data_IF_959327239781
#
_entry.id   IF_959327239781
#
_cell.length_a   1.000
_cell.length_b   1.000
_cell.length_c   1.000
_cell.angle_alpha   90.00
_cell.angle_beta   90.00
_cell.angle_gamma   90.00
#
_symmetry.space_group_name_H-M   'P 1'
#
loop_
_entity.id
_entity.type
_entity.pdbx_description
1 polymer ?
#
# COMPACT_ATOMS: atom_id res chain seq x y z
N UNK A 1 12.58 -7.36 -0.37
CA UNK A 1 13.18 -7.86 0.12
C UNK A 1 15.26 -7.25 0.17
N UNK A 2 15.55 -7.20 1.28
CA UNK A 2 17.07 -6.33 2.05
C UNK A 2 17.82 -7.73 1.87
N UNK A 3 19.09 -7.60 1.28
CA UNK A 3 20.09 -8.61 1.35
C UNK A 3 21.14 -8.64 2.41
N UNK A 4 21.17 -9.96 3.09
CA UNK A 4 21.70 -9.64 4.91
C UNK A 4 23.24 -10.15 4.43
N UNK A 5 24.23 -9.04 3.97
CA UNK A 5 25.49 -9.19 4.59
C UNK A 5 25.96 -9.91 5.60
N UNK A 6 27.20 -11.16 5.08
CA UNK A 6 28.14 -11.48 6.21
C UNK A 6 27.01 -12.09 7.49
N UNK A 7 26.24 -11.84 7.85
CA UNK A 7 25.50 -12.93 9.14
C UNK A 7 25.12 -14.02 8.27
N UNK A 8 25.08 -15.41 9.37
CA UNK A 8 24.48 -16.74 9.16
C UNK A 8 22.95 -16.58 7.87
N UNK A 9 23.32 -17.05 6.55
CA UNK A 9 21.87 -16.73 5.65
C UNK A 9 20.41 -17.32 6.14
N UNK A 10 20.41 -17.84 7.17
CA UNK A 10 19.45 -18.95 7.68
C UNK A 10 18.62 -18.40 8.75
N UNK A 11 19.18 -17.24 9.48
CA UNK A 11 18.83 -16.16 10.60
C UNK A 11 17.69 -16.02 9.90
N UNK A 12 17.57 -15.51 9.23
CA UNK A 12 16.08 -14.65 8.70
C UNK A 12 14.64 -15.88 8.49
N UNK A 13 15.17 -17.16 8.51
CA UNK A 13 14.12 -18.17 7.84
C UNK A 13 13.62 -18.53 9.56
N UNK A 14 14.72 -18.67 10.52
CA UNK A 14 14.39 -18.87 11.91
C UNK A 14 14.12 -17.94 12.65
N UNK A 15 13.78 -16.42 11.95
CA UNK A 15 13.17 -15.27 12.75
C UNK A 15 11.87 -15.49 11.76
N UNK A 16 11.66 -15.66 10.74
CA UNK A 16 10.46 -15.57 10.17
C UNK A 16 9.60 -16.67 10.69
N UNK A 17 9.75 -17.88 11.28
CA UNK A 17 9.55 -19.33 11.85
C UNK A 17 8.53 -18.84 13.34
N UNK A 18 9.95 -18.56 14.14
CA UNK A 18 9.91 -17.99 15.03
C UNK A 18 8.72 -17.31 16.06
N UNK A 19 8.44 -15.91 14.46
CA UNK A 19 7.20 -14.80 14.51
C UNK A 19 6.33 -14.92 14.53
N UNK A 20 6.29 -15.97 13.49
CA UNK A 20 4.46 -16.79 12.81
C UNK A 20 4.04 -17.89 13.73
N UNK A 21 5.05 -18.48 14.03
CA UNK A 21 4.61 -19.68 15.54
C UNK A 21 4.18 -18.53 16.69
N UNK A 22 3.99 -17.91 16.77
CA UNK A 22 3.96 -17.28 18.11
C UNK A 22 2.64 -17.22 18.97
N UNK A 23 2.92 -17.89 20.04
CA UNK A 23 1.45 -18.75 21.33
C UNK A 23 0.52 -17.72 20.70
N UNK A 24 0.72 -16.44 21.38
CA UNK A 24 -0.08 -15.28 21.28
C UNK A 24 -0.92 -14.95 20.71
N UNK A 25 -0.60 -15.63 19.32
CA UNK A 25 -0.93 -14.48 17.87
C UNK A 25 -2.53 -15.92 17.45
N UNK A 26 -1.51 -17.35 17.68
CA UNK A 26 -2.51 -18.60 17.31
C UNK A 26 -3.09 -18.87 17.96
N UNK A 27 -3.58 -18.92 18.68
CA UNK A 27 -4.72 -19.16 19.99
C UNK A 27 -3.84 -20.67 21.03
N UNK A 28 -2.92 -20.38 21.40
CA UNK A 28 -1.62 -21.15 22.06
C UNK A 28 -1.29 -22.47 21.04
N UNK A 29 -1.00 -22.07 19.74
CA UNK A 29 -0.78 -23.10 19.12
C UNK A 29 -1.84 -23.66 18.31
N UNK A 30 -2.96 -23.74 18.50
CA UNK A 30 -3.73 -24.42 17.79
C UNK A 30 -3.92 -24.51 16.07
N UNK A 31 -4.04 -22.80 15.82
CA UNK A 31 -4.17 -22.49 14.44
C UNK A 31 -2.30 -22.79 13.94
N UNK A 32 -1.97 -23.59 14.11
CA UNK A 32 -0.53 -23.85 13.41
C UNK A 32 -0.14 -25.58 12.77
N UNK A 33 -0.01 -24.95 11.78
CA UNK A 33 0.02 -26.24 10.49
C UNK A 33 1.42 -26.51 9.66
N UNK A 34 1.80 -27.62 9.10
CA UNK A 34 2.67 -27.49 8.53
C UNK A 34 2.83 -28.99 7.65
N UNK A 35 3.44 -28.74 6.57
CA UNK A 35 3.35 -29.49 5.34
C UNK A 35 4.78 -30.04 4.48
N UNK A 36 4.86 -31.33 4.63
CA UNK A 36 6.61 -32.01 4.45
C UNK A 36 7.45 -32.01 5.75
N UNK A 37 7.02 -31.47 7.00
CA UNK A 37 7.96 -30.68 7.98
C UNK A 37 6.74 -31.24 9.01
N UNK A 38 7.33 -31.06 10.04
CA UNK A 38 6.81 -30.93 11.41
C UNK A 38 6.98 -29.17 12.09
N UNK A 39 6.18 -28.85 12.69
CA UNK A 39 6.34 -27.50 13.22
C UNK A 39 7.07 -27.14 14.11
N UNK A 40 7.44 -27.77 14.78
CA UNK A 40 8.55 -27.78 16.12
C UNK A 40 9.87 -27.87 15.42
N UNK A 41 9.97 -28.99 14.55
CA UNK A 41 11.45 -28.86 13.61
C UNK A 41 11.66 -28.38 12.60
N UNK A 42 10.17 -27.27 11.96
CA UNK A 42 10.77 -26.82 10.22
C UNK A 42 11.94 -26.51 10.68
N UNK A 43 12.39 -25.67 11.07
CA UNK A 43 13.38 -24.92 10.62
C UNK A 43 15.00 -25.69 10.49
N UNK A 44 14.70 -27.23 11.36
CA UNK A 44 16.24 -28.22 11.45
C UNK A 44 15.25 -29.01 9.85
N UNK A 45 14.43 -29.27 9.79
CA UNK A 45 13.87 -29.84 8.33
C UNK A 45 14.69 -29.12 7.36
N UNK A 46 14.01 -28.08 6.90
CA UNK A 46 14.40 -27.16 6.02
C UNK A 46 15.67 -26.63 5.84
N UNK A 47 16.61 -27.10 6.88
CA UNK A 47 18.22 -27.02 6.83
C UNK A 47 19.05 -27.87 6.64
N UNK A 48 18.14 -29.05 6.47
CA UNK A 48 18.37 -30.29 6.24
C UNK A 48 18.72 -30.72 5.02
N UNK A 49 17.33 -30.43 4.33
CA UNK A 49 17.22 -30.21 2.98
C UNK A 49 18.71 -29.54 2.21
N UNK A 50 18.62 -28.63 2.59
CA UNK A 50 19.77 -27.38 1.92
C UNK A 50 21.01 -27.68 2.20
N UNK A 51 21.42 -28.54 3.59
CA UNK A 51 22.55 -29.21 3.34
C UNK A 51 22.78 -30.05 2.15
N UNK A 52 21.71 -31.34 2.36
CA UNK A 52 21.74 -32.27 1.43
C UNK A 52 21.98 -31.84 0.04
N UNK A 53 21.38 -30.65 -0.36
CA UNK A 53 21.67 -30.68 -1.83
C UNK A 53 22.73 -29.24 -1.47
N UNK A 54 23.57 -28.79 -0.81
CA UNK A 54 24.34 -28.18 -0.80
C UNK A 54 24.37 -26.64 -0.81
N UNK A 55 22.78 -25.93 -0.68
CA UNK A 55 22.39 -24.94 -1.51
C UNK A 55 22.36 -23.90 -0.13
N UNK A 56 23.11 -23.70 1.23
CA UNK A 56 22.81 -23.25 2.00
C UNK A 56 23.26 -21.66 2.26
N UNK A 57 22.86 -20.66 0.98
CA UNK A 57 23.79 -19.46 0.21
C UNK A 57 22.65 -19.20 0.08
N UNK A 58 22.40 -17.38 0.07
CA UNK A 58 21.45 -16.72 -0.75
C UNK A 58 20.41 -17.04 0.13
N UNK A 59 19.04 -16.42 -0.45
CA UNK A 59 17.74 -17.05 -0.20
C UNK A 59 17.14 -18.55 0.56
N UNK A 60 17.04 -18.04 1.91
CA UNK A 60 16.51 -19.06 2.46
C UNK A 60 15.20 -19.88 2.56
N UNK A 61 14.24 -18.57 2.47
CA UNK A 61 12.81 -19.52 2.00
C UNK A 61 12.04 -18.39 1.86
N UNK A 62 10.88 -18.00 1.64
CA UNK A 62 9.64 -17.75 1.42
C UNK A 62 8.68 -17.07 2.36
N UNK A 63 7.89 -16.04 2.21
CA UNK A 63 6.96 -15.41 3.04
C UNK A 63 5.66 -14.97 2.42
N UNK A 64 4.74 -16.05 2.47
CA UNK A 64 3.25 -15.72 1.92
C UNK A 64 2.68 -15.59 2.73
N UNK A 65 1.74 -14.43 2.38
CA UNK A 65 0.47 -13.92 3.51
C UNK A 65 -0.78 -14.16 2.51
N UNK A 66 -1.96 -15.02 2.99
CA UNK A 66 -3.31 -14.60 2.44
C UNK A 66 -4.24 -13.84 3.19
N UNK A 67 -4.34 -12.61 2.87
CA UNK A 67 -5.86 -11.99 3.66
C UNK A 67 -6.98 -12.12 3.06
N UNK A 68 -7.78 -12.50 4.35
CA UNK A 68 -9.40 -12.35 4.22
C UNK A 68 -10.04 -11.26 4.37
N UNK A 69 -11.06 -10.27 3.63
CA UNK A 69 -11.94 -9.33 3.79
C UNK A 69 -12.59 -10.17 5.57
N UNK A 70 -12.73 -8.73 6.12
CA UNK A 70 -12.97 -8.31 7.66
C UNK A 70 -14.77 -9.00 7.42
N UNK A 71 -14.63 -9.56 8.61
CA UNK A 71 -16.39 -10.42 8.64
C UNK A 71 -16.58 -11.56 8.04
N UNK A 72 -15.62 -12.07 6.99
CA UNK A 72 -15.84 -12.94 5.92
C UNK A 72 -15.87 -14.38 6.04
N UNK A 73 -14.54 -14.80 6.74
CA UNK A 73 -14.16 -15.97 7.36
C UNK A 73 -14.23 -15.74 8.82
N UNK A 74 -14.22 -17.54 9.25
CA UNK A 74 -13.77 -17.96 10.92
C UNK A 74 -12.20 -17.97 10.58
N UNK A 75 -11.58 -18.01 11.93
CA UNK A 75 -10.38 -18.53 11.55
C UNK A 75 -10.27 -20.04 11.42
N UNK A 76 -10.92 -20.68 12.25
CA UNK A 76 -10.61 -22.38 12.00
C UNK A 76 -11.00 -22.30 9.95
N UNK A 77 -11.73 -21.84 9.68
CA UNK A 77 -12.10 -21.96 8.22
C UNK A 77 -10.86 -21.44 7.51
N UNK A 78 -10.20 -20.43 7.70
CA UNK A 78 -9.34 -19.77 7.12
C UNK A 78 -7.96 -20.68 7.11
N UNK A 79 -7.86 -21.57 8.32
CA UNK A 79 -7.11 -22.67 8.52
C UNK A 79 -6.99 -23.70 8.00
N UNK A 80 -8.35 -24.04 7.57
CA UNK A 80 -8.64 -25.47 6.81
C UNK A 80 -8.29 -24.87 4.99
N UNK A 81 -8.83 -23.47 4.80
CA UNK A 81 -7.92 -23.28 3.00
C UNK A 81 -7.08 -22.95 3.01
N UNK A 82 -5.97 -22.64 4.56
CA UNK A 82 -4.75 -22.31 4.02
C UNK A 82 -4.17 -23.41 3.85
N UNK A 83 -4.75 -24.81 4.67
CA UNK A 83 -4.13 -25.79 4.78
C UNK A 83 -4.42 -26.77 3.00
N UNK A 84 -5.69 -26.37 2.30
CA UNK A 84 -5.77 -26.60 1.17
C UNK A 84 -4.55 -26.51 0.19
N UNK A 85 -4.49 -24.95 0.45
CA UNK A 85 -3.80 -24.24 -0.53
C UNK A 85 -2.35 -24.65 -0.21
N UNK A 86 -1.95 -24.49 1.08
CA UNK A 86 -0.40 -24.95 0.90
C UNK A 86 -0.05 -26.94 0.35
N UNK A 87 -1.40 -27.74 0.30
CA UNK A 87 -1.09 -28.77 -0.14
C UNK A 87 -1.07 -28.62 -1.61
N UNK A 88 -2.28 -27.64 -2.52
CA UNK A 88 -1.99 -27.73 -3.89
C UNK A 88 -0.99 -27.09 -4.45
N UNK A 89 -0.08 -25.87 -3.80
CA UNK A 89 0.78 -25.32 -4.21
C UNK A 89 2.17 -25.74 -4.31
N UNK A 90 2.04 -26.09 -2.93
CA UNK A 90 3.79 -26.21 -2.11
C UNK A 90 3.70 -28.33 -1.93
N UNK A 91 2.26 -28.61 -1.38
CA UNK A 91 2.85 -30.52 -0.81
C UNK A 91 3.69 -31.08 -1.76
N UNK A 92 3.89 -30.78 -3.44
CA UNK A 92 4.08 -31.72 -4.07
C UNK A 92 6.09 -31.40 -3.88
N UNK A 93 6.49 -30.69 -3.04
CA UNK A 93 7.54 -30.26 -3.75
C UNK A 93 8.47 -29.21 -2.32
N UNK A 94 7.73 -28.73 -1.22
CA UNK A 94 8.56 -27.97 -0.41
C UNK A 94 8.29 -28.35 1.08
N UNK A 95 8.67 -28.27 1.75
CA UNK A 95 8.68 -28.12 3.03
C UNK A 95 7.77 -26.66 3.63
N UNK A 96 6.61 -26.50 4.15
CA UNK A 96 6.22 -25.55 4.67
C UNK A 96 5.54 -25.27 5.80
N UNK A 97 5.14 -24.26 6.32
CA UNK A 97 4.56 -24.10 7.76
C UNK A 97 3.49 -22.92 7.62
N UNK A 98 2.46 -23.00 8.14
CA UNK A 98 1.77 -22.19 7.84
C UNK A 98 1.17 -22.26 8.91
N UNK A 99 0.21 -20.30 9.51
CA UNK A 99 -0.75 -20.32 10.47
C UNK A 99 -1.46 -19.57 10.19
N UNK A 100 -2.20 -18.95 10.90
CA UNK A 100 -3.36 -17.83 11.09
C UNK A 100 -3.34 -17.45 12.01
N UNK A 101 -3.44 -15.88 11.56
CA UNK A 101 -3.27 -14.74 13.05
C UNK A 101 -5.38 -14.65 13.39
N UNK A 102 -5.42 -14.45 14.09
CA UNK A 102 -6.75 -13.64 14.77
C UNK A 102 -6.57 -12.42 15.36
N UNK A 103 -5.10 -12.48 15.85
CA UNK A 103 -4.93 -11.06 16.80
C UNK A 103 -5.19 -9.28 16.06
N UNK A 104 -5.52 -9.51 14.87
CA UNK A 104 -5.97 -8.17 14.00
C UNK A 104 -7.80 -8.20 13.42
N UNK A 105 -7.94 -7.45 13.17
CA UNK A 105 -9.10 -6.68 12.47
C UNK A 105 -9.52 -7.30 11.75
N UNK A 106 -8.24 -7.97 10.67
CA UNK A 106 -8.48 -8.64 9.87
C UNK A 106 -7.81 -10.14 10.31
N UNK A 107 -8.75 -11.61 9.43
CA UNK A 107 -7.84 -12.89 9.58
C UNK A 107 -6.91 -13.20 8.72
N UNK A 108 -5.80 -13.16 8.43
CA UNK A 108 -5.22 -13.41 7.78
C UNK A 108 -4.02 -14.80 8.24
N UNK A 109 -3.81 -15.24 7.13
CA UNK A 109 -2.82 -16.80 6.98
C UNK A 109 -1.16 -15.84 6.81
N UNK A 110 -0.28 -16.92 7.47
CA UNK A 110 1.37 -16.70 7.17
C UNK A 110 1.76 -17.79 7.04
N UNK A 111 2.48 -17.76 5.32
CA UNK A 111 2.63 -19.22 5.26
C UNK A 111 4.05 -19.03 4.97
N UNK A 112 5.05 -19.62 5.82
CA UNK A 112 6.71 -19.50 5.53
C UNK A 112 6.87 -21.01 5.13
N UNK A 113 7.65 -20.93 4.11
CA UNK A 113 8.22 -22.44 3.13
C UNK A 113 9.76 -22.14 2.82
N UNK A 114 9.92 -23.72 2.63
CA UNK A 114 11.66 -24.07 2.19
C UNK A 114 12.05 -23.16 0.47
N UNK A 115 12.66 -22.65 0.64
CA UNK A 115 13.65 -22.11 -0.58
C UNK A 115 14.18 -23.37 -1.47
N UNK A 116 14.13 -24.39 -1.28
CA UNK A 116 15.21 -25.54 -1.95
C UNK A 116 13.64 -26.82 -2.28
N UNK A 117 13.72 -27.15 -3.12
CA UNK A 117 12.45 -28.26 -2.82
C UNK A 117 13.40 -29.78 -2.60
N UNK A 118 12.97 -30.45 -2.04
CA UNK A 118 13.56 -31.73 -0.88
C UNK A 118 13.17 -32.70 -2.48
N UNK A 119 12.36 -32.88 -3.92
CA UNK A 119 13.17 -33.09 -4.41
C UNK A 119 13.71 -33.47 -5.22
N UNK A 120 13.98 -32.13 -6.16
CA UNK A 120 14.66 -32.05 -6.99
C UNK A 120 15.98 -31.04 -6.80
N UNK A 121 15.71 -30.57 -5.76
CA UNK A 121 16.78 -29.71 -5.36
C UNK A 121 17.02 -28.36 -5.44
N UNK A 122 16.20 -27.99 -6.55
CA UNK A 122 15.92 -26.58 -7.29
C UNK A 122 15.03 -25.66 -6.17
N UNK A 123 16.01 -24.44 -6.47
CA UNK A 123 16.05 -23.12 -5.85
C UNK A 123 14.10 -22.63 -6.40
N UNK A 124 13.22 -22.39 -5.05
CA UNK A 124 12.35 -21.43 -5.99
C UNK A 124 12.06 -20.33 -6.68
N UNK A 125 11.76 -20.25 -7.46
CA UNK A 125 12.06 -18.82 -8.32
C UNK A 125 10.70 -18.34 -8.93
N UNK A 126 10.29 -16.82 -8.22
CA UNK A 126 9.04 -16.24 -8.38
C UNK A 126 9.26 -14.96 -9.12
N UNK A 127 8.83 -14.79 -10.65
CA UNK A 127 8.78 -14.13 -11.46
C UNK A 127 7.71 -13.23 -11.47
N UNK A 128 7.66 -11.68 -11.76
CA UNK A 128 6.53 -10.75 -11.94
C UNK A 128 5.71 -10.95 -12.65
N UNK A 129 4.43 -11.67 -12.35
CA UNK A 129 3.56 -12.41 -13.34
C UNK A 129 2.86 -13.42 -12.42
N UNK A 130 4.07 -14.70 -11.53
CA UNK A 130 3.54 -15.95 -11.38
C UNK A 130 2.49 -15.97 -10.10
N UNK A 131 2.03 -14.75 -9.77
CA UNK A 131 1.39 -14.66 -8.45
C UNK A 131 -0.04 -14.66 -9.44
N UNK A 132 -0.56 -13.49 -10.11
CA UNK A 132 -1.99 -13.65 -11.78
C UNK A 132 -2.19 -15.13 -11.82
N UNK A 133 -1.13 -16.02 -12.11
CA UNK A 133 -0.86 -16.86 -12.99
C UNK A 133 -1.10 -18.16 -12.57
N UNK A 134 -0.75 -18.38 -10.66
CA UNK A 134 -0.59 -19.60 -10.27
C UNK A 134 -0.98 -19.45 -8.83
N UNK A 135 -1.06 -18.66 -8.05
CA UNK A 135 -1.33 -18.18 -6.89
C UNK A 135 -3.12 -17.79 -7.02
N UNK A 136 -3.23 -17.22 -7.81
CA UNK A 136 -4.49 -16.49 -7.78
C UNK A 136 -5.74 -17.17 -7.77
N UNK A 137 -5.03 -18.21 -9.15
CA UNK A 137 -6.18 -18.77 -9.57
C UNK A 137 -6.78 -20.13 -8.58
N UNK A 138 -5.71 -20.14 -7.91
CA UNK A 138 -5.84 -21.33 -6.70
C UNK A 138 -6.45 -21.11 -5.42
N UNK A 139 -6.14 -19.84 -5.02
CA UNK A 139 -7.00 -19.02 -4.12
C UNK A 139 -8.50 -18.38 -4.27
N UNK A 140 -8.78 -18.06 -5.26
CA UNK A 140 -10.31 -17.82 -6.12
C UNK A 140 -10.56 -19.01 -6.37
N UNK A 141 -10.11 -20.17 -6.65
CA UNK A 141 -10.81 -21.73 -6.74
C UNK A 141 -11.45 -22.10 -5.48
N UNK A 142 -10.16 -22.10 -4.39
CA UNK A 142 -10.35 -22.39 -3.15
C UNK A 142 -11.37 -21.40 -2.18
N UNK A 143 -11.60 -20.08 -2.56
CA UNK A 143 -12.50 -19.02 -1.92
C UNK A 143 -13.65 -19.34 -2.50
N UNK A 144 -13.86 -19.60 -3.73
CA UNK A 144 -15.04 -20.05 -4.08
C UNK A 144 -16.29 -21.44 -3.57
N UNK A 145 -15.31 -22.53 -3.74
CA UNK A 145 -15.84 -23.80 -2.82
C UNK A 145 -16.18 -23.57 -1.76
N UNK A 146 -15.67 -22.48 -0.84
CA UNK A 146 -16.13 -22.30 0.43
C UNK A 146 -17.25 -20.67 0.36
N UNK A 147 -17.65 -19.94 -1.10
CA UNK A 147 -18.24 -18.64 -0.99
C UNK A 147 -18.07 -17.78 -0.31
N UNK A 148 -16.75 -17.76 -0.59
CA UNK A 148 -16.09 -16.79 0.06
C UNK A 148 -15.61 -15.50 -1.37
N UNK A 149 -15.28 -14.42 -1.00
CA UNK A 149 -15.38 -13.21 -1.56
C UNK A 149 -14.29 -13.41 -2.60
N UNK A 150 -13.77 -13.21 -4.25
CA UNK A 150 -12.87 -13.48 -5.22
C UNK A 150 -12.41 -12.51 -5.58
N UNK A 151 -11.11 -11.82 -5.94
CA UNK A 151 -10.15 -10.72 -6.71
C UNK A 151 -10.05 -11.07 -8.28
N UNK A 152 -10.48 -10.32 -9.05
CA UNK A 152 -10.85 -10.59 -10.50
C UNK A 152 -9.66 -10.50 -11.02
N UNK A 153 -8.58 -11.27 -11.50
CA UNK A 153 -7.29 -11.02 -12.01
C UNK A 153 -7.31 -9.91 -13.05
N UNK A 154 -8.42 -10.15 -14.23
CA UNK A 154 -8.57 -8.69 -15.02
C UNK A 154 -8.75 -7.22 -14.50
N UNK A 155 -8.99 -7.37 -13.41
CA UNK A 155 -8.88 -5.75 -12.33
C UNK A 155 -7.29 -5.56 -11.76
N UNK A 156 -6.64 -6.83 -11.60
CA UNK A 156 -5.18 -6.90 -11.06
C UNK A 156 -4.53 -7.10 -12.45
N UNK A 157 -4.85 -7.09 -13.66
CA UNK A 157 -3.81 -6.45 -14.97
C UNK A 157 -3.86 -5.05 -15.43
N UNK A 158 -4.61 -4.76 -15.00
CA UNK A 158 -4.70 -3.43 -14.33
C UNK A 158 -4.02 -3.63 -12.81
N UNK A 159 -2.73 -3.65 -12.48
CA UNK A 159 -2.13 -3.60 -12.10
C UNK A 159 -2.50 -1.82 -11.57
N UNK A 160 -3.72 -1.45 -10.69
CA UNK A 160 -3.44 -0.47 -10.10
C UNK A 160 -1.95 0.12 -9.78
N UNK A 161 -1.72 0.72 -10.92
CA UNK A 161 -0.42 1.38 -10.88
C UNK A 161 -0.25 1.57 -9.26
N UNK A 162 0.80 1.14 -8.58
CA UNK A 162 1.17 1.22 -7.33
C UNK A 162 2.02 3.22 -8.18
N UNK A 163 1.05 3.39 -8.47
CA UNK A 163 1.92 4.80 -9.21
C UNK A 163 2.61 5.37 -8.24
N UNK A 164 3.92 5.22 -8.19
CA UNK A 164 4.68 4.71 -7.20
C UNK A 164 4.53 5.83 -5.85
N UNK A 165 4.04 5.43 -5.00
CA UNK A 165 3.50 5.87 -3.99
C UNK A 165 5.15 6.60 -3.88
N UNK A 166 5.97 6.08 -3.90
CA UNK A 166 6.88 7.08 -3.96
C UNK A 166 7.75 8.14 -4.83
N UNK A 167 6.80 8.15 -6.37
CA UNK A 167 7.11 9.04 -7.04
C UNK A 167 5.72 10.46 -6.81
N UNK A 168 4.98 10.12 -6.62
CA UNK A 168 3.26 10.94 -6.35
C UNK A 168 4.13 11.45 -4.82
N UNK A 169 4.91 10.67 -4.05
CA UNK A 169 5.12 11.53 -2.66
C UNK A 169 6.15 12.52 -3.60
N UNK A 170 7.50 11.91 -4.12
CA UNK A 170 8.38 13.16 -4.36
C UNK A 170 7.87 14.23 -4.85
N UNK A 171 6.92 14.21 -5.70
CA UNK A 171 6.66 15.63 -6.29
C UNK A 171 5.63 16.26 -5.06
N UNK A 172 5.04 15.83 -3.80
CA UNK A 172 4.09 16.39 -2.88
C UNK A 172 4.23 16.26 -1.76
N UNK A 173 5.29 15.16 -1.54
CA UNK A 173 6.20 14.98 -0.01
C UNK A 173 7.56 15.57 -0.30
N UNK A 174 7.28 16.38 -0.34
CA UNK A 174 8.46 17.13 0.33
C UNK A 174 9.83 16.89 0.53
N UNK A 175 10.39 15.49 -0.22
CA UNK A 175 12.43 15.11 0.02
C UNK A 175 13.05 16.40 -0.72
N UNK A 176 12.81 16.58 -1.88
CA UNK A 176 13.80 17.83 -2.42
C UNK A 176 13.07 18.87 -1.79
N UNK A 177 11.94 19.13 -0.77
CA UNK A 177 11.24 20.61 -0.21
C UNK A 177 12.30 20.77 1.10
N UNK A 178 12.41 19.68 1.72
CA UNK A 178 13.56 19.04 2.95
C UNK A 178 14.99 19.35 2.91
N UNK A 179 15.55 18.63 1.49
CA UNK A 179 16.20 18.76 1.39
C UNK A 179 17.37 20.01 0.81
N UNK A 180 16.31 21.01 0.45
CA UNK A 180 16.71 22.47 0.06
C UNK A 180 16.29 23.37 1.60
N UNK A 181 15.52 23.19 1.72
CA UNK A 181 15.17 23.70 3.61
C UNK A 181 16.31 23.37 4.55
N UNK A 182 16.59 22.16 4.47
CA UNK A 182 17.60 21.57 5.63
C UNK A 182 19.38 22.40 5.06
N UNK A 183 19.46 22.38 3.34
CA UNK A 183 20.64 23.30 2.94
C UNK A 183 20.66 24.73 3.55
N UNK A 184 19.45 25.60 3.17
CA UNK A 184 19.31 26.79 3.84
C UNK A 184 19.50 27.24 4.85
N UNK A 185 18.54 26.14 5.50
CA UNK A 185 19.23 26.75 7.19
C UNK A 185 20.35 25.72 7.70
N UNK A 186 21.40 25.27 7.16
CA UNK A 186 22.66 24.84 7.52
C UNK A 186 23.80 25.88 6.91
N UNK A 187 23.26 26.38 5.95
CA UNK A 187 23.91 27.37 5.11
C UNK A 187 23.57 28.97 5.81
N UNK A 188 22.81 29.18 6.42
CA UNK A 188 22.03 30.08 7.25
C UNK A 188 23.34 29.92 8.73
N UNK A 189 23.48 28.96 9.61
CA UNK A 189 23.89 28.86 10.41
C UNK A 189 25.31 28.82 10.31
N UNK A 190 26.05 28.32 9.01
CA UNK A 190 27.32 28.45 9.08
C UNK A 190 28.01 30.14 9.10
N UNK A 191 27.02 30.67 8.14
CA UNK A 191 27.19 32.31 8.42
C UNK A 191 26.73 33.21 9.44
N UNK A 192 26.11 32.54 10.38
CA UNK A 192 26.20 32.24 11.79
C UNK A 192 27.20 32.59 12.88
N UNK A 193 27.66 31.12 12.83
CA UNK A 193 28.74 30.68 13.66
C UNK A 193 29.93 30.81 13.65
N UNK A 194 30.43 31.30 14.18
CA UNK A 194 32.01 31.42 14.85
C UNK A 194 33.03 30.11 14.51
N UNK A 195 32.51 28.96 15.32
CA UNK A 195 33.04 27.80 15.83
C UNK A 195 31.99 27.19 15.22
N UNK A 196 32.16 25.07 15.39
CA UNK A 196 32.02 24.09 15.10
C UNK A 196 30.75 23.86 15.87
N UNK A 197 31.13 24.68 17.57
CA UNK A 197 30.35 24.48 18.27
C UNK A 197 29.20 25.30 18.50
N UNK A 198 29.16 26.44 18.47
CA UNK A 198 28.23 27.38 17.69
C UNK A 198 27.60 27.07 16.59
N UNK A 199 28.19 26.87 15.43
CA UNK A 199 27.13 25.90 14.81
C UNK A 199 25.96 25.01 14.95
N UNK A 200 26.30 23.99 15.82
CA UNK A 200 25.74 23.01 16.40
C UNK A 200 23.95 23.98 17.39
N UNK A 201 24.84 24.23 18.07
CA UNK A 201 23.58 25.80 19.29
C UNK A 201 22.83 26.44 18.39
N UNK A 202 23.00 26.60 17.11
CA UNK A 202 22.45 27.77 15.89
C UNK A 202 20.99 26.69 15.38
N UNK A 203 21.91 25.46 15.16
CA UNK A 203 20.71 24.26 14.44
C UNK A 203 19.72 24.32 15.61
N UNK A 204 20.55 23.87 16.85
CA UNK A 204 19.46 23.42 17.73
C UNK A 204 18.22 24.04 18.41
N UNK A 205 19.04 25.89 18.31
CA UNK A 205 17.72 26.62 18.41
C UNK A 205 16.39 27.02 17.36
N UNK A 206 17.21 26.44 15.78
CA UNK A 206 16.21 26.66 14.85
C UNK A 206 15.39 25.15 14.84
N UNK A 207 15.07 23.90 16.35
CA UNK A 207 14.82 23.39 16.20
C UNK A 207 15.02 21.57 15.63
N UNK A 208 16.29 21.68 15.36
CA UNK A 208 17.09 20.37 14.73
C UNK A 208 17.57 19.54 15.73
N UNK A 209 17.25 18.25 15.58
CA UNK A 209 18.06 17.35 16.90
C UNK A 209 19.08 17.09 15.79
N UNK A 210 20.64 17.02 16.22
CA UNK A 210 21.69 16.34 15.58
C UNK A 210 22.18 15.49 16.20
N UNK A 211 23.05 14.71 15.62
CA UNK A 211 23.55 13.55 15.75
C UNK A 211 24.43 13.00 15.63
N UNK A 212 25.91 13.48 16.17
CA UNK A 212 27.44 13.11 15.69
C UNK A 212 27.86 11.74 15.85
N UNK A 213 28.18 10.75 14.52
CA UNK A 213 28.62 9.83 14.84
C UNK A 213 29.76 10.07 13.41
N UNK A 214 29.87 8.61 12.43
CA UNK A 214 30.78 8.76 11.58
C UNK A 214 30.40 9.98 10.46
N UNK A 215 29.07 10.27 10.27
CA UNK A 215 28.94 11.24 9.84
C UNK A 215 27.94 12.40 10.73
N UNK A 216 27.92 13.71 10.42
CA UNK A 216 26.71 14.24 10.97
C UNK A 216 25.57 14.50 10.41
N UNK A 217 24.00 13.90 11.08
CA UNK A 217 23.14 13.66 10.57
C UNK A 217 22.35 14.67 11.74
N UNK A 218 21.47 15.52 10.81
CA UNK A 218 20.35 16.16 11.24
C UNK A 218 19.03 15.65 11.13
N UNK A 219 18.10 16.25 12.09
CA UNK A 219 16.60 16.24 11.92
C UNK A 219 15.94 17.02 11.98
N UNK A 220 14.96 18.02 11.07
CA UNK A 220 13.66 18.72 11.70
C UNK A 220 12.63 18.50 12.56
N UNK A 221 12.00 18.86 12.64
CA UNK A 221 10.76 18.61 13.65
C UNK A 221 10.23 18.49 12.75
N UNK A 222 9.42 17.40 12.71
CA UNK A 222 8.09 16.61 12.04
C UNK A 222 8.86 15.68 10.99
N UNK A 223 9.99 15.62 10.89
CA UNK A 223 10.54 14.35 9.94
C UNK A 223 11.24 13.44 10.98
N UNK A 224 10.36 12.27 10.61
CA UNK A 224 10.62 11.08 11.10
C UNK A 224 12.03 10.35 11.42
N UNK A 225 13.26 10.16 10.01
CA UNK A 225 14.59 9.95 10.36
C UNK A 225 15.22 11.12 10.14
N UNK A 226 16.52 10.92 10.79
CA UNK A 226 17.68 11.11 10.66
C UNK A 226 17.98 10.97 9.26
N UNK A 227 18.86 12.41 8.81
CA UNK A 227 19.04 12.94 7.23
C UNK A 227 20.69 12.78 7.65
N UNK A 228 21.79 12.32 7.03
CA UNK A 228 23.12 12.83 7.13
C UNK A 228 23.48 13.82 6.10
N UNK A 229 23.95 14.80 6.31
CA UNK A 229 24.54 16.20 5.85
C UNK A 229 25.77 15.58 4.56
N UNK A 230 26.16 15.13 4.38
CA UNK A 230 26.94 14.51 3.35
C UNK A 230 25.81 14.24 1.84
N UNK A 231 24.38 13.72 2.49
CA UNK A 231 23.68 13.36 1.62
C UNK A 231 22.91 14.75 0.42
N UNK A 232 23.30 15.66 1.07
CA UNK A 232 22.52 17.09 0.82
C UNK A 232 23.55 17.13 -0.33
N UNK A 233 25.18 17.13 -0.10
CA UNK A 233 25.70 17.38 -1.01
C UNK A 233 27.59 17.64 -0.29
N UNK A 234 28.70 17.06 -1.35
CA UNK A 234 29.71 17.30 -0.89
C UNK A 234 30.03 18.36 0.34
N UNK A 235 29.73 19.63 -0.09
CA UNK A 235 30.05 20.80 0.38
C UNK A 235 28.99 21.23 2.03
N UNK A 236 28.04 19.83 2.36
CA UNK A 236 27.77 19.84 3.46
C UNK A 236 28.04 18.44 4.64
N UNK A 237 29.24 17.85 4.07
CA UNK A 237 30.01 17.23 5.23
C UNK A 237 30.37 18.07 5.84
N UNK A 238 31.16 17.57 7.18
CA UNK A 238 31.40 17.99 8.42
C UNK A 238 32.92 18.83 8.57
N UNK A 239 33.91 18.06 7.75
CA UNK A 239 35.03 18.87 7.17
C UNK A 239 34.32 19.91 6.32
N UNK A 240 33.65 19.88 5.56
CA UNK A 240 33.71 20.78 4.63
C UNK A 240 33.19 22.22 5.58
N UNK A 241 31.79 21.70 6.41
CA UNK A 241 31.22 22.57 7.05
C UNK A 241 32.40 23.59 7.78
N UNK A 242 33.16 22.99 8.52
CA UNK A 242 33.99 23.43 9.75
C UNK A 242 35.14 24.29 8.28
N UNK A 243 35.40 24.05 7.40
CA UNK A 243 36.22 24.64 6.56
C UNK A 243 35.36 26.27 5.94
N UNK A 244 34.19 26.16 5.77
CA UNK A 244 33.22 26.82 5.25
C UNK A 244 32.99 28.10 6.49
N UNK A 245 32.63 27.37 7.86
CA UNK A 245 32.72 28.57 9.17
C UNK A 245 33.96 29.52 9.21
N UNK A 246 35.51 28.59 8.59
CA UNK A 246 36.70 29.24 8.91
C UNK A 246 36.64 30.37 7.69
N UNK A 247 36.02 29.94 6.80
CA UNK A 247 36.75 30.61 5.35
C UNK A 247 35.03 31.53 5.10
N UNK A 248 33.93 30.93 5.19
CA UNK A 248 33.05 32.04 4.77
C UNK A 248 33.05 33.21 5.18
N UNK A 249 32.96 34.15 5.14
CA UNK A 249 32.81 35.36 5.69
C UNK A 249 31.82 36.41 4.55
N UNK A 250 30.59 37.14 4.60
CA UNK A 250 29.82 38.11 3.79
C UNK A 250 30.39 38.19 2.75
N UNK A 251 31.62 38.52 2.74
CA UNK A 251 32.34 39.05 1.29
C UNK A 251 32.29 38.16 0.48
N UNK A 252 32.37 36.86 0.20
CA UNK A 252 32.49 35.72 -0.18
C UNK A 252 30.85 35.28 -0.85
N UNK A 253 30.51 35.31 0.00
CA UNK A 253 28.76 35.40 -0.90
C UNK A 253 28.37 36.29 -1.63
N UNK A 254 29.01 37.64 -1.36
CA UNK A 254 28.64 38.57 -2.44
C UNK A 254 29.94 38.17 -3.67
N UNK A 255 30.58 38.35 -3.94
CA UNK A 255 31.18 37.93 -4.93
C UNK A 255 30.93 36.64 -5.95
N UNK A 256 30.09 35.49 -5.17
CA UNK A 256 29.45 34.68 -5.98
C UNK A 256 28.00 35.14 -6.62
N UNK A 257 27.38 36.57 -6.18
CA UNK A 257 26.23 36.78 -6.19
C UNK A 257 26.72 38.19 -7.19
N UNK A 258 28.00 38.36 -7.92
CA UNK A 258 28.13 38.94 -8.52
C UNK A 258 27.31 38.39 -9.83
N UNK A 259 26.31 39.03 -10.65
CA UNK A 259 25.42 38.47 -12.31
C UNK A 259 26.21 38.07 -12.68
N UNK A 260 26.59 36.72 -12.69
CA UNK A 260 26.74 35.99 -13.82
C UNK A 260 25.88 36.13 -15.12
N UNK A 261 26.40 37.07 -15.57
CA UNK A 261 25.30 37.40 -16.93
C UNK A 261 24.97 36.07 -17.96
N UNK A 262 23.72 36.10 -18.09
CA UNK A 262 22.67 34.81 -18.03
C UNK A 262 23.46 34.26 -19.52
N UNK A 263 24.74 33.50 -19.72
CA UNK A 263 24.81 33.19 -20.80
C UNK A 263 24.17 32.11 -21.28
N UNK A 264 23.34 32.29 -22.24
CA UNK A 264 22.57 31.32 -23.41
C UNK A 264 23.28 29.89 -23.55
N UNK A 265 23.02 29.29 -22.37
CA UNK A 265 23.28 28.09 -22.75
C UNK A 265 22.23 27.13 -23.26
N UNK A 266 22.43 27.09 -24.69
CA UNK A 266 21.87 26.39 -25.72
C UNK A 266 21.89 25.20 -25.63
N UNK A 267 20.93 24.80 -24.65
CA UNK A 267 20.72 23.00 -24.78
C UNK A 267 19.74 22.56 -25.59
N UNK A 268 20.59 22.13 -26.40
CA UNK A 268 19.76 21.32 -27.55
C UNK A 268 19.55 19.96 -26.85
N UNK A 269 18.30 19.99 -26.11
CA UNK A 269 17.17 19.04 -25.56
C UNK A 269 16.21 18.59 -27.26
N UNK A 270 16.61 17.51 -27.50
CA UNK A 270 15.56 17.00 -29.15
C UNK A 270 13.95 17.58 -28.89
N UNK A 271 13.42 17.48 -27.84
CA UNK A 271 11.98 17.62 -27.45
C UNK A 271 11.42 17.87 -25.80
N UNK A 272 11.28 19.26 -25.96
CA UNK A 272 10.36 19.58 -25.37
C UNK A 272 9.13 19.12 -24.99
N UNK A 273 8.54 18.24 -24.14
CA UNK A 273 7.10 18.33 -24.23
C UNK A 273 6.57 19.92 -23.87
N UNK A 274 6.24 20.78 -24.85
CA UNK A 274 5.40 21.86 -24.36
C UNK A 274 4.06 21.19 -24.01
N UNK A 275 3.58 22.22 -22.72
CA UNK A 275 2.53 21.91 -22.15
C UNK A 275 1.54 22.59 -23.31
N UNK A 276 0.22 21.87 -24.29
CA UNK A 276 -0.33 22.26 -24.81
C UNK A 276 -1.36 23.55 -24.34
N UNK A 277 -0.99 24.08 -23.95
CA UNK A 277 -1.76 25.30 -23.73
C UNK A 277 -2.41 26.14 -24.19
N UNK A 278 -3.52 26.31 -24.55
CA UNK A 278 -4.25 27.39 -25.25
C UNK A 278 -3.59 29.02 -25.17
N UNK A 279 -3.77 29.63 -26.05
CA UNK A 279 -3.46 31.14 -26.23
C UNK A 279 -3.58 31.81 -25.08
N UNK A 280 -5.25 31.67 -24.61
CA UNK A 280 -5.89 32.32 -23.61
C UNK A 280 -5.44 31.73 -21.90
N UNK A 281 -4.89 30.27 -22.29
CA UNK A 281 -4.07 29.81 -20.73
C UNK A 281 -2.91 30.74 -20.95
N UNK A 282 -2.32 30.48 -21.70
CA UNK A 282 -1.04 31.47 -21.55
C UNK A 282 -0.96 32.82 -21.18
N UNK A 283 -2.27 33.43 -22.16
CA UNK A 283 -2.04 34.74 -21.75
C UNK A 283 -2.56 35.06 -20.13
N UNK A 284 -3.45 34.12 -19.51
CA UNK A 284 -4.01 34.03 -18.36
C UNK A 284 -2.56 34.00 -16.91
N UNK A 285 -1.73 32.86 -18.07
CA UNK A 285 -1.01 32.82 -16.74
C UNK A 285 0.40 33.77 -16.90
N UNK A 286 0.42 34.33 -17.64
CA UNK A 286 1.23 35.24 -17.60
C UNK A 286 0.72 36.52 -17.23
N UNK A 287 -0.17 37.06 -16.76
CA UNK A 287 -0.85 37.59 -15.73
C UNK A 287 -1.22 37.23 -14.45
N UNK A 288 -1.41 36.13 -14.24
CA UNK A 288 -1.02 36.12 -12.85
C UNK A 288 0.35 35.78 -12.00
N UNK A 289 1.14 35.88 -13.74
CA UNK A 289 2.72 35.97 -13.18
C UNK A 289 3.47 36.73 -13.08
N UNK A 290 2.94 37.85 -13.94
CA UNK A 290 3.29 39.52 -13.11
C UNK A 290 2.49 40.31 -12.11
N UNK A 291 1.05 39.72 -12.03
CA UNK A 291 0.75 40.33 -10.69
C UNK A 291 1.12 39.39 -9.42
N UNK A 292 1.72 38.56 -9.42
CA UNK A 292 2.64 37.78 -8.25
C UNK A 292 1.90 36.57 -7.46
N UNK A 293 0.93 36.89 -8.49
CA UNK A 293 -0.04 35.10 -7.58
C UNK A 293 0.84 33.96 -7.64
N UNK A 294 1.76 34.16 -8.92
CA UNK A 294 2.57 32.54 -9.16
C UNK A 294 3.98 32.93 -8.41
N UNK A 295 3.61 33.57 -7.11
CA UNK A 295 5.20 33.96 -6.73
C UNK A 295 5.64 32.51 -6.27
N UNK A 296 6.94 32.13 -6.33
CA UNK A 296 6.87 31.00 -5.05
C UNK A 296 6.34 31.16 -3.57
N UNK A 297 5.53 30.58 -3.48
CA UNK A 297 4.93 30.57 -2.25
C UNK A 297 6.16 30.40 -0.89
N UNK A 298 6.08 31.18 -0.13
CA UNK A 298 6.88 30.91 1.06
C UNK A 298 7.16 29.36 1.41
N UNK A 299 8.38 29.22 2.16
CA UNK A 299 7.99 27.36 2.50
C UNK A 299 6.90 26.94 3.34
N UNK A 300 5.95 26.64 2.99
CA UNK A 300 4.58 26.70 3.79
C UNK A 300 4.77 25.34 4.69
N UNK A 301 4.66 25.83 6.06
CA UNK A 301 4.61 25.23 7.31
C UNK A 301 3.65 24.61 7.64
N UNK A 302 2.65 23.85 6.51
CA UNK A 302 1.86 23.22 6.43
C UNK A 302 2.21 21.68 6.88
N UNK A 303 3.22 20.83 7.08
CA UNK A 303 4.19 20.14 7.58
C UNK A 303 4.02 20.23 9.12
N UNK A 304 4.04 20.99 9.95
CA UNK A 304 3.29 21.51 10.77
C UNK A 304 2.50 21.15 11.56
N UNK A 305 1.65 21.50 10.79
CA UNK A 305 0.02 21.64 10.87
C UNK A 305 -0.48 20.26 10.03
N UNK A 306 0.04 19.39 9.66
CA UNK A 306 -0.61 18.56 8.86
C UNK A 306 -1.06 17.18 9.64
N UNK A 307 -0.44 17.04 10.72
CA UNK A 307 -1.49 16.22 11.39
C UNK A 307 -2.34 16.71 12.19
N UNK A 308 -2.40 18.01 12.74
CA UNK A 308 -3.53 18.69 13.15
C UNK A 308 -4.95 18.67 12.33
N UNK A 309 -4.01 19.20 10.79
CA UNK A 309 -5.40 19.31 9.76
C UNK A 309 -6.02 17.70 9.27
N UNK A 310 -5.21 16.76 9.21
CA UNK A 310 -5.91 15.74 9.75
C UNK A 310 -6.59 15.01 10.82
N UNK A 311 -6.11 15.36 12.30
CA UNK A 311 -7.28 15.02 13.26
C UNK A 311 -8.44 16.11 12.73
N UNK A 312 -8.69 17.18 12.64
CA UNK A 312 -9.24 17.93 12.33
C UNK A 312 -10.80 17.47 11.41
N UNK A 313 -9.79 16.90 9.77
CA UNK A 313 -10.86 15.90 9.37
C UNK A 313 -11.37 15.20 9.95
N UNK A 314 -10.99 14.18 10.88
CA UNK A 314 -11.35 12.80 11.12
C UNK A 314 -12.54 13.43 12.25
N UNK A 315 -12.27 14.54 12.93
CA UNK A 315 -13.50 14.49 13.91
C UNK A 315 -14.15 16.04 13.33
N UNK A 316 -14.47 16.09 12.40
CA UNK A 316 -15.26 17.05 11.69
C UNK A 316 -16.33 15.67 10.83
N UNK A 317 -15.29 14.64 10.29
CA UNK A 317 -16.49 13.40 9.26
C UNK A 317 -17.05 12.85 11.03
N UNK A 318 -16.60 12.83 11.76
CA UNK A 318 -17.03 11.64 13.46
C UNK A 318 -18.63 12.55 13.83
N UNK A 319 -18.44 13.97 13.78
CA UNK A 319 -19.11 15.15 14.13
C UNK A 319 -20.31 14.91 13.01
N UNK A 320 -20.08 15.51 11.90
CA UNK A 320 -20.76 14.85 10.61
C UNK A 320 -21.93 13.70 10.82
N UNK A 321 -21.24 12.41 10.90
CA UNK A 321 -21.59 11.39 11.28
C UNK A 321 -23.07 11.29 12.22
N UNK A 322 -22.89 11.82 13.37
CA UNK A 322 -23.26 11.50 14.67
C UNK A 322 -24.49 12.58 14.03
N UNK A 323 -24.07 13.77 13.32
CA UNK A 323 -25.32 14.37 13.37
C UNK A 323 -26.47 14.01 11.93
N UNK A 324 -25.49 13.60 10.70
CA UNK A 324 -26.70 13.07 10.14
C UNK A 324 -27.08 11.69 10.74
N UNK A 325 -26.75 10.80 11.32
CA UNK A 325 -27.62 9.70 12.46
C UNK A 325 -28.35 9.90 13.40
N UNK A 326 -28.69 11.97 13.73
CA UNK A 326 -29.12 12.15 14.90
C UNK A 326 -28.84 11.06 16.07
N UNK A 327 -28.03 10.78 16.51
CA UNK A 327 -27.13 10.57 17.80
C UNK A 327 -27.34 10.94 18.91
N UNK A 328 -28.14 10.70 19.58
CA UNK A 328 -28.24 11.43 21.06
C UNK A 328 -27.47 10.88 22.21
N UNK A 329 -27.27 8.80 22.20
CA UNK A 329 -27.16 8.48 22.94
C UNK A 329 -26.41 7.26 22.59
N UNK A 330 -25.20 6.55 23.34
CA UNK A 330 -24.57 5.52 23.20
C UNK A 330 -25.29 4.38 22.85
N UNK A 331 -26.87 4.18 23.45
CA UNK A 331 -27.68 2.96 22.76
C UNK A 331 -27.96 3.07 21.43
N UNK A 332 -27.81 3.94 20.78
CA UNK A 332 -28.48 4.45 19.55
C UNK A 332 -27.45 4.43 18.27
N UNK A 333 -26.06 4.78 18.79
CA UNK A 333 -24.74 4.25 17.96
C UNK A 333 -25.18 2.78 17.67
N UNK A 334 -25.04 2.09 18.94
CA UNK A 334 -24.85 0.78 18.46
C UNK A 334 -26.21 0.43 17.86
N UNK A 335 -27.30 1.11 17.88
CA UNK A 335 -28.28 0.25 16.69
C UNK A 335 -28.08 0.49 15.57
N UNK A 336 -27.51 2.09 15.06
CA UNK A 336 -27.47 2.36 14.12
C UNK A 336 -26.09 1.50 13.98
N UNK A 337 -25.06 1.30 14.16
CA UNK A 337 -23.94 0.32 13.47
C UNK A 337 -24.79 -0.87 13.34
N UNK A 338 -25.53 -1.66 13.92
CA UNK A 338 -26.33 -2.75 13.58
C UNK A 338 -26.80 -2.69 12.53
N UNK A 339 -27.98 -1.33 12.16
CA UNK A 339 -28.40 -1.73 11.02
C UNK A 339 -27.34 -0.95 9.88
N UNK A 340 -26.34 -0.43 9.87
CA UNK A 340 -25.28 -0.72 9.12
C UNK A 340 -24.50 -1.57 8.75
N UNK A 341 -24.23 -2.59 9.51
CA UNK A 341 -23.70 -3.96 9.32
C UNK A 341 -24.77 -4.96 8.78
N UNK A 342 -26.01 -4.57 8.93
CA UNK A 342 -27.11 -5.41 7.91
C UNK A 342 -27.09 -4.50 6.18
N UNK A 343 -27.10 -3.81 6.19
CA UNK A 343 -27.11 -2.66 5.06
C UNK A 343 -25.90 -2.83 4.21
N UNK A 344 -24.62 -2.91 4.70
CA UNK A 344 -23.17 -3.73 4.27
C UNK A 344 -23.41 -5.66 4.11
N UNK A 345 -24.53 -5.92 4.28
CA UNK A 345 -24.30 -7.57 4.22
C UNK A 345 -25.73 -7.27 2.82
N UNK A 346 -26.24 -6.82 3.07
CA UNK A 346 -27.21 -6.47 1.33
C UNK A 346 -26.50 -6.01 0.52
N UNK A 347 -25.52 -4.95 0.31
CA UNK A 347 -25.19 -4.27 -0.16
C UNK A 347 -23.81 -5.63 -0.66
N UNK A 348 -23.44 -5.73 0.16
CA UNK A 348 -22.51 -7.24 -0.36
C UNK A 348 -23.84 -9.04 -1.36
N UNK A 349 -24.17 -8.72 -0.91
CA UNK A 349 -25.23 -9.58 -1.39
C UNK A 349 -25.58 -8.95 -2.91
N UNK A 350 -26.47 -7.50 -2.95
CA UNK A 350 -26.39 -7.67 -4.13
C UNK A 350 -25.45 -7.32 -5.15
N UNK A 351 -24.02 -6.53 -4.68
CA UNK A 351 -22.71 -7.01 -5.64
C UNK A 351 -22.74 -8.63 -6.19
N UNK A 352 -22.70 -9.56 -5.14
CA UNK A 352 -22.92 -10.95 -5.21
C UNK A 352 -23.40 -11.62 -6.32
N UNK A 353 -25.05 -10.82 -6.35
CA UNK A 353 -26.00 -11.32 -7.48
C UNK A 353 -25.47 -10.58 -9.09
N UNK A 354 -25.09 -9.52 -8.87
CA UNK A 354 -24.81 -8.80 -9.91
C UNK A 354 -23.04 -9.32 -10.75
N UNK A 355 -22.62 -9.63 -9.82
CA UNK A 355 -21.43 -10.45 -10.08
C UNK A 355 -21.44 -11.84 -10.43
N UNK A 356 -22.92 -13.03 -10.04
CA UNK A 356 -23.22 -13.96 -10.71
C UNK A 356 -24.20 -13.81 -11.81
N UNK A 357 -24.33 -13.07 -11.93
CA UNK A 357 -25.48 -12.63 -13.15
C UNK A 357 -24.22 -12.47 -14.48
N UNK A 358 -23.89 -11.40 -13.62
CA UNK A 358 -22.84 -11.09 -15.13
C UNK A 358 -22.00 -12.85 -15.80
N UNK A 359 -21.27 -13.41 -14.90
CA UNK A 359 -20.67 -14.48 -14.83
C UNK A 359 -21.90 -15.61 -15.98
N UNK A 360 -22.82 -15.60 -15.44
CA UNK A 360 -23.53 -16.16 -16.53
C UNK A 360 -23.84 -16.36 -18.01
N UNK A 361 -23.09 -14.99 -18.39
CA UNK A 361 -23.45 -14.30 -19.81
C UNK A 361 -21.34 -14.20 -20.06
N UNK A 362 -20.60 -14.99 -19.13
CA UNK A 362 -19.26 -14.75 -19.72
C UNK A 362 -18.99 -15.75 -21.01
N UNK A 363 -19.53 -16.53 -21.63
CA UNK A 363 -19.30 -17.31 -22.70
C UNK A 363 -19.96 -16.40 -23.77
N UNK A 364 -21.03 -15.54 -23.54
CA UNK A 364 -21.46 -14.72 -24.61
C UNK A 364 -20.78 -13.43 -24.66
N UNK A 365 -20.04 -12.97 -23.57
CA UNK A 365 -18.76 -12.01 -23.38
C UNK A 365 -17.71 -12.11 -24.02
N UNK A 366 -17.00 -13.23 -24.11
CA UNK A 366 -15.88 -13.88 -24.52
C UNK A 366 -16.16 -14.55 -26.19
N UNK A 367 -16.98 -14.56 -26.54
CA UNK A 367 -17.63 -14.89 -28.13
C UNK A 367 -17.82 -13.32 -28.92
N UNK A 368 -17.98 -12.44 -28.28
CA UNK A 368 -18.55 -11.20 -28.56
C UNK A 368 -16.88 -9.92 -28.80
N UNK A 369 -15.75 -10.89 -27.74
CA UNK A 369 -14.46 -10.56 -28.15
C UNK A 369 -13.96 -10.68 -29.03
N UNK A 370 -13.74 -11.93 -29.17
CA UNK A 370 -13.03 -13.08 -30.35
C UNK A 370 -13.62 -12.25 -31.38
N UNK A 371 -14.96 -12.45 -31.85
CA UNK A 371 -15.77 -11.58 -32.85
C UNK A 371 -14.93 -10.43 -33.24
N UNK A 372 -15.18 -9.33 -32.07
CA UNK A 372 -14.06 -8.46 -32.51
C UNK A 372 -12.89 -7.75 -32.42
N UNK A 373 -12.39 -9.18 -31.79
CA UNK A 373 -10.81 -9.24 -32.75
C UNK A 373 -10.24 -9.77 -34.19
N UNK A 374 -11.82 -10.36 -34.21
CA UNK A 374 -11.28 -10.87 -35.66
C UNK A 374 -11.97 -9.88 -37.16
N UNK A 375 -12.64 -8.54 -36.41
CA UNK A 375 -13.53 -7.48 -37.58
C UNK A 375 -12.26 -7.18 -38.11
N UNK A 376 -11.54 -6.71 -37.86
CA UNK A 376 -10.01 -6.19 -38.72
C UNK A 376 -9.40 -7.21 -39.81
N UNK A 377 -9.53 -8.41 -39.15
CA UNK A 377 -9.28 -9.34 -40.50
C UNK A 377 -10.57 -9.86 -41.49
N UNK A 378 -11.73 -9.54 -41.05
CA UNK A 378 -12.65 -9.47 -41.95
C UNK A 378 -12.72 -8.47 -42.45
N UNK A 379 -12.33 -7.26 -41.95
CA UNK A 379 -12.57 -6.24 -43.27
C UNK A 379 -11.60 -6.60 -43.91
N UNK A 380 -10.06 -6.50 -43.87
CA UNK A 380 -9.48 -7.32 -44.73
C UNK A 380 -9.56 -8.10 -46.39
N UNK A 381 -10.10 -8.85 -45.28
CA UNK A 381 -11.16 -10.10 -46.48
C UNK A 381 -12.19 -9.26 -47.22
N UNK A 382 -13.15 -8.76 -46.71
CA UNK A 382 -14.24 -8.15 -47.34
C UNK A 382 -13.53 -7.41 -48.63
N UNK A 383 -12.74 -6.62 -48.23
CA UNK A 383 -11.82 -5.76 -49.14
C UNK A 383 -10.99 -6.24 -50.24
N UNK A 384 -11.00 -7.47 -50.54
CA UNK A 384 -10.78 -8.59 -51.47
C UNK A 384 -9.17 -9.13 -51.67
N UNK A 385 -8.87 -9.46 -49.69
CA UNK A 385 -7.60 -9.92 -49.74
C UNK A 385 -8.00 -11.56 -49.11
N UNK A 386 -7.47 -12.53 -49.92
CA UNK A 386 -8.08 -13.86 -49.77
C UNK A 386 -7.12 -14.64 -48.40
N UNK A 387 -6.16 -13.22 -47.86
CA UNK A 387 -4.91 -14.19 -47.02
C UNK A 387 -5.81 -14.15 -45.70
N UNK A 388 -7.13 -13.43 -45.39
CA UNK A 388 -7.37 -13.91 -43.82
C UNK A 388 -8.77 -15.06 -44.06
N UNK A 389 -8.90 -15.61 -44.95
CA UNK A 389 -9.94 -16.63 -45.48
C UNK A 389 -10.67 -17.47 -44.44
N UNK A 390 -9.78 -17.94 -43.57
CA UNK A 390 -9.76 -18.90 -42.54
C UNK A 390 -10.01 -18.16 -40.84
N UNK A 391 -9.08 -16.75 -40.84
CA UNK A 391 -10.08 -15.68 -39.90
C UNK A 391 -11.75 -15.58 -40.05
N UNK A 392 -12.08 -15.19 -41.55
CA UNK A 392 -12.53 -15.01 -42.04
C UNK A 392 -14.24 -16.18 -41.37
N UNK A 393 -13.98 -17.37 -41.71
CA UNK A 393 -14.60 -18.50 -41.52
C UNK A 393 -14.77 -18.92 -39.85
N UNK A 394 -14.07 -18.01 -39.23
CA UNK A 394 -13.88 -18.47 -37.82
C UNK A 394 -14.92 -17.17 -36.97
N UNK A 395 -14.97 -16.30 -37.33
CA UNK A 395 -15.51 -14.89 -37.78
C UNK A 395 -17.57 -15.30 -37.26
N UNK A 396 -17.66 -15.57 -39.00
CA UNK A 396 -18.99 -16.48 -39.33
C UNK A 396 -19.44 -17.58 -38.57
N UNK A 397 -18.36 -18.28 -38.16
CA UNK A 397 -18.73 -19.25 -37.19
C UNK A 397 -19.49 -18.93 -35.61
N UNK A 398 -18.57 -18.06 -35.15
CA UNK A 398 -18.73 -17.35 -34.09
C UNK A 398 -20.31 -16.62 -34.12
N UNK A 399 -20.39 -15.59 -35.66
CA UNK A 399 -21.13 -14.86 -35.17
C UNK A 399 -22.55 -16.09 -35.70
N UNK A 400 -22.56 -16.54 -36.38
CA UNK A 400 -23.47 -17.42 -36.16
C UNK A 400 -24.29 -17.97 -35.01
N UNK A 401 -22.74 -18.66 -34.12
CA UNK A 401 -23.31 -19.56 -33.21
C UNK A 401 -23.87 -17.85 -31.92
N UNK A 402 -23.52 -17.03 -31.86
CA UNK A 402 -23.88 -16.19 -30.98
C UNK A 402 -25.53 -15.44 -31.56
N UNK A 403 -25.85 -15.28 -32.69
CA UNK A 403 -26.99 -15.25 -33.19
C UNK A 403 -27.95 -16.52 -32.90
N UNK A 404 -27.72 -17.61 -32.85
CA UNK A 404 -28.26 -18.73 -32.45
C UNK A 404 -28.50 -18.77 -31.23
N UNK A 405 -27.88 -18.45 -30.08
CA UNK A 405 -28.42 -18.03 -28.95
C UNK A 405 -28.81 -16.44 -28.83
N UNK A 406 -29.52 -16.24 -29.71
CA UNK A 406 -30.69 -14.98 -29.82
C UNK A 406 -29.78 -13.46 -29.43
N UNK A 407 -28.56 -13.11 -29.25
CA UNK A 407 -27.82 -11.82 -28.96
C UNK A 407 -27.23 -11.42 -30.53
N UNK A 408 -27.22 -10.26 -30.63
CA UNK A 408 -26.57 -9.56 -31.70
C UNK A 408 -24.99 -9.02 -31.05
N UNK A 409 -24.30 -8.56 -31.54
CA UNK A 409 -22.89 -8.35 -30.88
C UNK A 409 -23.22 -6.84 -30.28
N UNK A 410 -23.58 -5.86 -30.55
CA UNK A 410 -24.22 -4.50 -29.99
C UNK A 410 -25.09 -4.49 -28.92
N UNK A 411 -26.01 -5.60 -28.71
CA UNK A 411 -26.46 -6.15 -28.06
C UNK A 411 -26.02 -6.59 -26.73
N UNK A 412 -24.93 -7.27 -26.88
CA UNK A 412 -23.96 -8.04 -26.07
C UNK A 412 -23.19 -6.73 -25.15
N UNK A 413 -22.76 -5.92 -26.34
CA UNK A 413 -21.80 -4.57 -25.21
C UNK A 413 -22.67 -4.35 -24.93
N UNK A 414 -23.95 -3.68 -25.23
CA UNK A 414 -24.78 -3.08 -24.38
C UNK A 414 -25.07 -3.46 -23.04
N UNK A 415 -25.42 -4.95 -23.21
CA UNK A 415 -25.66 -6.06 -21.90
C UNK A 415 -24.19 -5.92 -20.96
N UNK A 416 -23.45 -6.02 -21.41
CA UNK A 416 -21.43 -5.78 -20.67
C UNK A 416 -21.67 -4.42 -20.18
N UNK A 417 -21.74 -3.45 -20.90
CA UNK A 417 -21.58 -1.81 -20.01
C UNK A 417 -22.66 -1.65 -19.35
N UNK A 418 -24.14 -2.01 -19.31
CA UNK A 418 -24.90 -2.40 -18.09
C UNK A 418 -24.51 -3.40 -16.89
N UNK A 419 -24.19 -4.43 -17.02
CA UNK A 419 -23.24 -5.16 -15.93
C UNK A 419 -22.38 -4.20 -15.52
N UNK A 420 -21.23 -4.18 -16.08
CA UNK A 420 -20.20 -2.72 -15.67
C UNK A 420 -20.00 -1.80 -15.01
N UNK A 421 -21.38 -0.93 -15.64
CA UNK A 421 -22.26 0.23 -14.90
C UNK A 421 -22.45 -0.33 -13.57
N UNK A 422 -23.95 -0.86 -13.61
CA UNK A 422 -24.33 -1.95 -12.28
C UNK A 422 -23.33 -2.44 -11.15
N UNK A 423 -22.33 -2.64 -11.51
CA UNK A 423 -21.68 -3.64 -10.49
C UNK A 423 -20.57 -2.37 -10.08
N UNK A 424 -20.41 -1.45 -10.29
CA UNK A 424 -19.87 0.25 -10.22
C UNK A 424 -20.57 0.52 -9.30
N UNK A 425 -21.50 0.70 -9.10
CA UNK A 425 -22.83 1.17 -8.57
C UNK A 425 -22.45 0.42 -7.41
N UNK A 426 -22.84 -1.03 -7.50
CA UNK A 426 -22.99 -1.47 -6.45
C UNK A 426 -21.67 -1.60 -5.59
N UNK A 427 -20.51 -1.61 -5.88
CA UNK A 427 -19.75 -1.46 -5.39
C UNK A 427 -19.11 -0.17 -4.46
N UNK A 428 -19.99 0.69 -5.36
CA UNK A 428 -19.84 2.86 -4.83
C UNK A 428 -20.43 2.16 -3.40
N UNK A 429 -21.94 1.74 -3.34
CA UNK A 429 -23.16 1.50 -2.09
C UNK A 429 -22.32 0.86 -1.65
N UNK A 430 -21.61 -0.43 -1.46
CA UNK A 430 -20.68 -0.97 -0.51
C UNK A 430 -19.88 -0.37 0.49
N UNK A 431 -19.12 0.53 -0.49
CA UNK A 431 -17.94 1.13 -0.16
C UNK A 431 -18.53 2.77 0.64
N UNK A 432 -19.48 2.81 0.53
CA UNK A 432 -20.15 4.08 1.16
C UNK A 432 -20.88 3.71 2.65
N UNK A 433 -21.10 2.23 2.14
CA UNK A 433 -21.69 1.91 3.97
C UNK A 433 -20.39 1.54 4.77
N UNK A 434 -19.31 0.69 4.30
CA UNK A 434 -18.36 0.74 4.68
C UNK A 434 -17.48 1.99 5.17
N UNK A 435 -17.45 3.21 5.16
CA UNK A 435 -16.80 4.11 5.50
C UNK A 435 -18.08 4.34 5.99
N UNK A 436 -19.10 4.73 6.28
CA UNK A 436 -20.41 4.93 7.48
C UNK A 436 -19.34 4.01 8.69
N UNK A 437 -20.09 3.11 8.66
CA UNK A 437 -19.29 1.51 9.82
C UNK A 437 -18.55 2.35 10.06
N UNK A 438 -17.26 2.26 9.56
CA UNK A 438 -15.92 2.92 10.10
C UNK A 438 -15.61 3.45 10.86
N UNK A 439 -16.28 5.16 10.23
CA UNK A 439 -16.70 6.07 11.15
C UNK A 439 -17.11 5.89 12.69
N UNK A 440 -18.64 5.11 12.45
CA UNK A 440 -19.43 4.53 13.89
C UNK A 440 -18.47 3.61 14.66
N UNK A 441 -17.76 2.74 13.98
CA UNK A 441 -16.57 1.94 14.97
C UNK A 441 -15.69 2.85 15.36
N UNK A 442 -14.86 3.74 14.70
CA UNK A 442 -13.92 4.38 15.22
C UNK A 442 -14.64 5.58 16.64
N UNK A 443 -15.75 6.07 16.76
CA UNK A 443 -16.34 6.45 17.65
C UNK A 443 -16.67 5.91 18.71
N UNK A 444 -17.16 4.53 18.57
CA UNK A 444 -17.66 4.09 19.65
C UNK A 444 -16.24 3.28 19.79
N UNK A 445 -14.58 2.93 19.42
CA UNK A 445 -13.51 2.53 19.84
C UNK A 445 -13.24 3.78 21.19
N UNK A 446 -13.42 4.99 20.55
CA UNK A 446 -12.88 6.20 21.07
C UNK A 446 -13.69 6.75 22.58
N UNK A 447 -15.14 6.25 22.44
CA UNK A 447 -16.11 5.87 23.78
C UNK A 447 -15.11 5.44 24.95
N UNK A 448 -15.44 4.11 24.45
CA UNK A 448 -14.86 2.87 24.97
C UNK A 448 -13.68 3.12 26.05
N UNK A 449 -12.44 3.65 25.13
CA UNK A 449 -11.50 4.02 25.35
C UNK A 449 -11.80 4.71 26.48
N UNK A 450 -11.96 5.91 26.32
CA UNK A 450 -12.36 7.08 27.66
C UNK A 450 -13.28 6.48 29.02
N UNK A 451 -14.47 5.76 28.57
CA UNK A 451 -14.91 5.35 29.89
C UNK A 451 -13.83 4.33 30.75
N UNK A 452 -12.88 3.57 29.88
CA UNK A 452 -11.95 2.55 30.31
C UNK A 452 -11.32 3.70 30.92
N UNK A 453 -10.86 4.85 30.43
CA UNK A 453 -9.69 5.18 31.22
C UNK A 453 -10.23 6.27 32.74
N UNK A 454 -11.32 6.46 32.65
CA UNK A 454 -12.57 7.49 33.56
C UNK A 454 -12.62 6.37 34.82
N UNK A 455 -12.65 5.13 34.21
CA UNK A 455 -12.78 4.49 35.17
C UNK A 455 -11.66 3.95 36.64
N UNK A 456 -10.78 3.67 35.68
CA UNK A 456 -9.51 3.63 36.24
C UNK A 456 -9.04 4.78 36.92
N UNK A 457 -9.22 5.76 36.47
CA UNK A 457 -8.98 7.28 37.17
C UNK A 457 -9.85 7.40 38.54
N UNK A 458 -11.06 7.26 38.58
CA UNK A 458 -12.05 6.75 39.60
C UNK A 458 -11.62 5.68 40.80
N UNK A 459 -11.39 4.64 40.45
CA UNK A 459 -10.54 3.77 41.07
C UNK A 459 -9.37 4.16 41.48
N UNK A 460 -8.76 4.61 41.59
CA UNK A 460 -7.40 5.40 41.74
C UNK A 460 -7.47 6.11 42.79
N UNK A 461 -8.62 7.32 42.81
CA UNK A 461 -9.12 8.10 43.57
C UNK A 461 -10.02 7.99 45.19
N UNK A 462 -10.52 6.82 44.60
CA UNK A 462 -11.26 5.78 45.56
C UNK A 462 -10.30 5.00 46.63
N UNK A 463 -9.34 4.74 46.36
CA UNK A 463 -7.90 4.31 46.99
C UNK A 463 -7.39 4.68 47.71
N UNK A 464 -7.11 6.39 47.15
CA UNK A 464 -6.19 7.07 47.86
C UNK A 464 -7.46 7.58 49.15
N UNK A 465 -9.07 8.17 48.79
CA UNK A 465 -9.58 8.58 49.94
C UNK A 465 -9.88 7.13 50.61
N UNK A 466 -9.84 6.35 50.61
CA UNK A 466 -9.56 5.05 51.69
C UNK A 466 -8.13 5.29 52.44
N UNK A 467 -7.17 5.43 51.84
CA UNK A 467 -5.93 5.89 52.81
C UNK A 467 -5.84 7.00 53.41
N UNK A 468 -6.60 8.04 53.05
CA UNK A 468 -6.60 9.09 53.89
C UNK A 468 -7.69 9.20 55.23
N UNK A 469 -8.42 8.36 55.43
CA UNK A 469 -9.91 8.21 56.38
C UNK A 469 -8.58 7.59 57.76
N UNK A 470 -8.67 8.49 58.77
CA UNK A 470 -7.69 8.23 60.16
C UNK A 470 -8.51 7.02 60.79
N UNK A 471 -7.49 6.13 60.46
CA UNK A 471 -7.79 4.95 61.56
C UNK A 471 -8.25 5.59 62.84
N UNK A 472 -9.74 5.84 63.99
CA UNK A 472 -10.34 5.65 64.76
C UNK A 472 -9.62 4.87 66.12
#
# INVERSE_FOLDING_TARGET
>A
MKDSGNSFHARHLKRALDYVMNPEKTQRGRLVGAVNCQADMAFEQMMDTKKQFGKTDKRQGYHIILSFKEDEVEPDRAFEITQKFVAEYLGDAYEAVFVVHDNTDHVHSHIVFNSVSFVDGKKYRYEKGDWAKYIQPITNKLCQEYGLSIIDVEDGSKEKKHENYKDWSEYREGSFVWADMIKRDLDACILQANDFSGFLELLSEKGYEVKQGKYLAVRPQGMTRFRRCKTLGENYSQEAIVERIAKEDLSFYQSQNEEKQAAIVKCYVKRYHRAKMSGLQKRYYAKLYRIGKLKKKPYSQVWKYRDDIRKMHKLQEQYLFLVRHKIESVEELVSVLDNLTDKKKEASKEKSKTYKAKERFKDIFDKAEQIRELDDAESCYQSGDTFFEDEHNAWERLNTELLAQGYSVEEVESLRKKYESKYAQDCKAERAVSKELSLGRSIWKELTVSASAEEKQYDKETIRDRKEQPIR
#
